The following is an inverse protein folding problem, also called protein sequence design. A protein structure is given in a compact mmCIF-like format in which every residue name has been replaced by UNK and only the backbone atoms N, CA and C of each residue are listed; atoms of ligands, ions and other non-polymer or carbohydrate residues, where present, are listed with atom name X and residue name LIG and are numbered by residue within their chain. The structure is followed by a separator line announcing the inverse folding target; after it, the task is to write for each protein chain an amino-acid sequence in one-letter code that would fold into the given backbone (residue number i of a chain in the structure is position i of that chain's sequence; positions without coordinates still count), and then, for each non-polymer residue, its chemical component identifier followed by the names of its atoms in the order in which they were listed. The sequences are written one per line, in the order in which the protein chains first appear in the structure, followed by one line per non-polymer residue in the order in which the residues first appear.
data_IF_331137105268
#
_entry.id   IF_331137105268
#
_cell.length_a   1.000
_cell.length_b   1.000
_cell.length_c   1.000
_cell.angle_alpha   90.00
_cell.angle_beta   90.00
_cell.angle_gamma   90.00
#
_symmetry.space_group_name_H-M   'P 1'
#
loop_
_entity.id
_entity.type
_entity.pdbx_description
1 polymer ?
#
# COMPACT_ATOMS: atom_id res chain seq x y z
N UNK A 1 -9.98 11.10 4.30
CA UNK A 1 -10.23 10.49 3.24
C UNK A 1 -8.45 9.69 2.83
N UNK A 2 -7.42 10.09 2.31
CA UNK A 2 -6.21 9.37 2.34
C UNK A 2 -6.56 8.23 3.00
N UNK A 3 -6.34 8.23 4.71
CA UNK A 3 -6.12 6.80 5.49
C UNK A 3 -7.49 5.35 4.47
N UNK A 4 -8.76 5.92 4.25
CA UNK A 4 -8.77 5.00 3.77
C UNK A 4 -8.71 4.62 2.19
N UNK A 5 -8.01 5.43 1.65
CA UNK A 5 -7.35 4.69 0.37
C UNK A 5 -5.95 4.04 0.72
N UNK A 6 -5.71 4.32 1.07
CA UNK A 6 -3.85 3.48 2.03
C UNK A 6 -4.64 1.75 3.02
N UNK A 7 -5.76 2.10 3.73
CA UNK A 7 -6.00 0.64 4.21
C UNK A 7 -6.82 -0.07 3.00
N UNK A 8 -7.25 0.17 2.07
CA UNK A 8 -8.24 -0.27 1.44
C UNK A 8 -6.90 -0.99 0.44
N UNK A 9 -5.72 -0.33 -0.20
CA UNK A 9 -4.49 -0.86 -0.60
C UNK A 9 -3.96 -1.80 0.11
N UNK A 10 -3.93 -1.51 1.55
CA UNK A 10 -2.76 -2.38 2.12
C UNK A 10 -3.73 -3.63 2.64
N UNK A 11 -5.39 -3.74 2.21
CA UNK A 11 -5.64 -4.73 2.24
C UNK A 11 -5.78 -5.74 1.30
N UNK A 12 -5.69 -4.94 0.18
CA UNK A 12 -5.41 -5.36 -1.73
C UNK A 12 -3.67 -5.79 -1.75
N UNK A 13 -3.24 -5.19 -1.12
CA UNK A 13 -1.61 -5.72 -1.24
C UNK A 13 -1.67 -7.49 -0.11
N UNK A 14 -2.42 -7.38 1.41
CA UNK A 14 -2.43 -8.62 1.98
C UNK A 14 -3.08 -9.73 0.98
N UNK A 15 -4.21 -9.57 0.54
CA UNK A 15 -4.80 -10.32 -0.27
C UNK A 15 -3.93 -10.86 -1.92
N UNK A 16 -3.30 -9.76 -2.30
CA UNK A 16 -1.85 -10.53 -3.22
C UNK A 16 -1.19 -11.09 -2.49
N UNK A 17 -0.49 -10.99 -1.90
CA UNK A 17 0.32 -11.47 -0.93
C UNK A 17 0.48 -13.07 -0.31
N UNK A 18 -1.31 -13.16 0.14
CA UNK A 18 -2.21 -14.42 0.43
C UNK A 18 -2.01 -14.99 -0.79
N UNK A 19 -2.49 -14.31 -2.24
CA UNK A 19 -2.53 -14.94 -3.77
C UNK A 19 -1.83 -15.70 -4.72
N UNK A 20 -0.73 -14.69 -4.39
CA UNK A 20 0.73 -14.61 -5.02
C UNK A 20 1.94 -15.42 -4.22
N UNK A 21 1.97 -14.15 -3.05
CA UNK A 21 3.25 -14.88 -2.16
C UNK A 21 3.48 -12.99 -2.31
N UNK A 22 4.37 -12.54 -1.32
CA UNK A 22 5.00 -11.54 -0.73
C UNK A 22 6.02 -11.44 -1.84
N UNK A 23 6.57 -11.99 -2.80
CA UNK A 23 7.60 -11.98 -3.70
C UNK A 23 7.10 -12.07 -5.28
N UNK A 24 6.08 -12.01 -5.28
CA UNK A 24 4.98 -11.82 -6.37
C UNK A 24 5.32 -10.18 -6.70
N UNK A 25 5.42 -10.35 -8.45
CA UNK A 25 6.04 -9.21 -9.19
C UNK A 25 4.67 -8.22 -8.97
N UNK A 26 3.25 -8.45 -8.40
CA UNK A 26 2.16 -7.66 -8.27
C UNK A 26 2.29 -7.26 -6.83
N UNK A 27 2.80 -8.32 -5.82
CA UNK A 27 2.55 -7.51 -4.76
C UNK A 27 3.90 -6.88 -4.65
N UNK A 28 4.86 -6.84 -5.17
CA UNK A 28 5.76 -6.11 -4.74
C UNK A 28 5.38 -4.44 -5.24
N UNK A 29 4.82 -4.70 -6.43
CA UNK A 29 4.05 -3.40 -7.64
C UNK A 29 3.28 -2.67 -6.43
N UNK A 30 1.73 -3.32 -5.95
CA UNK A 30 1.37 -2.28 -4.69
C UNK A 30 1.94 -2.19 -3.30
N UNK A 31 2.98 -3.12 -2.84
CA UNK A 31 3.98 -2.65 -1.65
C UNK A 31 4.47 -1.20 -1.79
N UNK A 32 5.51 -1.14 -3.14
CA UNK A 32 6.14 0.11 -3.69
C UNK A 32 4.66 1.24 -3.78
N UNK A 33 3.83 1.32 -3.98
CA UNK A 33 2.80 2.38 -4.60
C UNK A 33 2.11 2.53 -2.97
N UNK A 34 1.38 1.52 -2.06
CA UNK A 34 1.38 1.62 -0.88
C UNK A 34 2.36 2.67 -0.13
N UNK A 35 3.37 2.39 -0.31
CA UNK A 35 4.79 3.18 1.00
C UNK A 35 4.64 4.55 0.31
N UNK A 36 4.97 4.67 -1.15
CA UNK A 36 4.80 6.22 -1.11
C UNK A 36 3.68 6.88 -0.89
N UNK A 37 2.13 6.77 -1.32
CA UNK A 37 1.07 6.44 -0.39
C UNK A 37 1.43 7.14 0.92
N UNK A 38 1.56 6.09 1.56
CA UNK A 38 2.09 6.63 3.51
C UNK A 38 3.46 7.84 3.70
N UNK A 39 4.31 7.55 2.49
CA UNK A 39 5.38 9.30 2.98
C UNK A 39 4.72 9.88 2.09
N UNK A 40 3.63 10.24 0.92
CA UNK A 40 3.13 11.53 1.18
C UNK A 40 2.09 12.22 1.92
N UNK A 41 1.02 10.85 2.20
CA UNK A 41 0.19 11.11 3.69
C UNK A 41 1.44 11.81 5.28
N UNK A 42 1.99 11.05 5.14
CA UNK A 42 2.87 11.03 6.61
C UNK A 42 3.69 12.74 6.34
N UNK A 43 3.71 13.28 5.26
CA UNK A 43 4.09 14.67 4.86
C UNK A 43 3.31 15.41 4.74
N UNK A 44 2.03 15.48 4.33
CA UNK A 44 0.56 15.94 4.27
C UNK A 44 0.76 16.22 6.35
N UNK A 45 0.60 15.05 6.91
CA UNK A 45 -0.14 15.07 8.31
C UNK A 45 1.11 16.23 9.29
N UNK A 46 2.46 15.87 8.82
CA UNK A 46 3.32 16.70 9.44
C UNK A 46 3.60 17.99 8.99
N UNK A 47 2.97 18.68 7.87
CA UNK A 47 3.34 20.20 7.34
C UNK A 47 1.97 21.09 8.03
#
# INVERSE_FOLDING_TARGET
MLEISIENKRKKMIALAKKYGFSALETVQVSKELDQLIIIYQKILVS
#
